data_IF_936260689813
#
_entry.id   IF_936260689813
#
_cell.length_a   1.000
_cell.length_b   1.000
_cell.length_c   1.000
_cell.angle_alpha   90.00
_cell.angle_beta   90.00
_cell.angle_gamma   90.00
#
_symmetry.space_group_name_H-M   'P 1'
#
loop_
_entity.id
_entity.type
_entity.pdbx_description
1 polymer ?
#
# COMPACT_ATOMS: atom_id res chain seq x y z
N UNK A 1 7.98 -16.78 6.65
CA UNK A 1 7.51 -16.24 5.98
C UNK A 1 7.09 -14.71 5.67
N UNK A 2 6.82 -14.52 4.41
CA UNK A 2 6.58 -13.12 4.21
C UNK A 2 5.12 -12.62 4.69
N UNK A 3 5.26 -11.13 5.25
CA UNK A 3 4.07 -10.53 5.56
C UNK A 3 2.81 -10.37 4.50
N UNK A 4 1.91 -10.37 4.88
CA UNK A 4 0.49 -9.97 4.30
C UNK A 4 0.71 -8.87 3.51
N UNK A 5 1.09 -7.75 4.23
CA UNK A 5 1.24 -6.23 3.10
C UNK A 5 2.85 -6.39 3.37
N UNK A 6 3.11 -5.28 2.18
CA UNK A 6 4.92 -4.97 1.97
C UNK A 6 4.26 -3.72 1.84
N UNK A 7 5.02 -2.59 2.01
CA UNK A 7 5.24 -1.38 1.40
C UNK A 7 6.43 -1.08 0.57
N UNK A 8 6.64 -1.12 -0.77
CA UNK A 8 7.44 -0.63 -1.78
C UNK A 8 7.82 0.49 -2.34
N UNK A 9 8.23 1.05 -2.64
CA UNK A 9 8.88 2.78 -3.32
C UNK A 9 9.17 2.16 -4.48
N UNK A 10 9.46 3.19 -5.17
CA UNK A 10 10.15 3.68 -6.58
C UNK A 10 10.36 5.09 -6.47
N UNK A 11 10.12 5.94 -5.76
CA UNK A 11 10.77 6.96 -5.56
C UNK A 11 11.71 7.87 -6.57
N UNK A 12 12.38 6.66 -6.88
CA UNK A 12 13.43 7.11 -8.16
C UNK A 12 13.30 7.22 -9.50
N UNK A 13 12.65 6.29 -9.91
CA UNK A 13 11.36 6.30 -11.38
C UNK A 13 10.00 7.33 -11.09
N UNK A 14 9.60 7.34 -9.73
CA UNK A 14 8.41 7.49 -9.87
C UNK A 14 7.90 7.74 -8.12
N UNK A 15 8.65 9.35 -8.30
CA UNK A 15 8.41 10.37 -6.73
C UNK A 15 7.42 10.34 -5.98
N UNK A 16 5.89 10.50 -6.83
CA UNK A 16 5.06 11.02 -6.30
C UNK A 16 4.30 9.69 -6.13
N UNK A 17 4.55 8.04 -6.15
CA UNK A 17 4.10 6.80 -6.14
C UNK A 17 4.57 6.25 -4.98
N UNK A 18 3.75 5.27 -4.24
CA UNK A 18 4.15 4.71 -3.01
C UNK A 18 2.89 3.30 -3.92
N UNK A 19 3.12 1.91 -3.53
CA UNK A 19 3.30 0.82 -3.89
C UNK A 19 2.80 -0.38 -2.81
N UNK A 20 1.29 -0.95 -2.17
CA UNK A 20 1.18 -1.39 -1.45
C UNK A 20 1.16 -3.08 -2.14
N UNK A 21 1.96 -3.74 -1.70
CA UNK A 21 2.34 -5.27 -2.06
C UNK A 21 1.32 -6.28 -1.00
N UNK A 22 0.13 -6.74 -1.90
CA UNK A 22 -0.73 -7.68 -1.11
C UNK A 22 0.09 -8.80 -1.36
N UNK A 23 0.52 -9.82 -0.47
CA UNK A 23 1.40 -10.97 -0.52
C UNK A 23 0.43 -12.42 -0.31
N UNK A 24 -0.83 -11.95 0.02
CA UNK A 24 -1.59 -13.21 0.42
C UNK A 24 -3.01 -13.11 -0.99
N UNK A 25 -3.65 -14.63 -1.09
CA UNK A 25 -4.30 -14.86 -2.37
C UNK A 25 -5.90 -14.32 -2.06
N UNK A 26 -6.21 -13.59 -2.88
CA UNK A 26 -5.66 -13.46 -4.29
C UNK A 26 -4.61 -11.80 -3.76
N UNK A 27 -3.22 -12.38 -5.05
CA UNK A 27 -2.04 -11.27 -4.78
C UNK A 27 -2.29 -10.45 -5.53
N UNK A 28 -1.79 -8.91 -5.28
CA UNK A 28 -2.08 -8.01 -6.62
C UNK A 28 -1.16 -6.98 -5.42
N UNK A 29 -0.59 -5.77 -6.49
CA UNK A 29 -0.19 -4.21 -6.28
C UNK A 29 -0.85 -3.42 -6.28
N UNK A 30 -1.33 -2.61 -5.27
CA UNK A 30 -2.02 -1.47 -5.31
C UNK A 30 -0.99 -0.35 -5.52
N UNK A 31 -0.88 0.66 -6.57
CA UNK A 31 0.08 2.02 -6.35
C UNK A 31 -0.98 3.32 -6.52
N UNK A 32 -0.53 3.89 -5.72
CA UNK A 32 -1.54 5.24 -5.28
C UNK A 32 -0.24 6.43 -5.49
N UNK A 33 -0.58 7.36 -5.50
CA UNK A 33 -0.02 8.72 -4.94
C UNK A 33 0.25 8.76 -3.63
N UNK A 34 1.44 9.26 -2.97
CA UNK A 34 2.01 9.32 -1.62
C UNK A 34 0.90 10.93 -0.84
N UNK A 35 0.00 11.04 -1.65
CA UNK A 35 -0.84 12.82 -1.21
C UNK A 35 -2.31 12.11 -0.90
N UNK A 36 -2.69 11.28 -2.16
CA UNK A 36 -4.26 10.77 -1.90
C UNK A 36 -4.12 9.42 -2.70
N UNK A 37 -4.39 8.16 -1.75
CA UNK A 37 -4.54 7.00 -2.27
C UNK A 37 -5.72 6.54 -3.28
N UNK A 38 -7.14 7.30 -2.81
CA UNK A 38 -8.06 6.94 -3.40
C UNK A 38 -8.22 7.69 -4.77
N UNK A 39 -7.33 8.85 -5.33
CA UNK A 39 -7.95 9.67 -6.19
C UNK A 39 -7.16 8.94 -7.62
N UNK A 40 -5.85 8.35 -7.19
CA UNK A 40 -4.90 7.46 -8.64
C UNK A 40 -4.72 6.43 -8.22
N UNK A 41 -5.34 5.41 -7.60
CA UNK A 41 -5.23 4.20 -7.39
C UNK A 41 -5.29 3.09 -8.86
N UNK A 42 -3.98 2.69 -8.90
CA UNK A 42 -3.91 1.41 -9.88
C UNK A 42 -3.77 0.43 -9.17
N UNK A 43 -4.57 -0.94 -9.54
CA UNK A 43 -3.97 -2.04 -9.15
C UNK A 43 -3.71 -2.95 -9.78
N UNK A 44 -2.43 -3.89 -9.85
CA UNK A 44 -2.19 -5.05 -10.65
C UNK A 44 -2.16 -6.07 -10.24
N UNK A 45 -3.44 -7.24 -10.90
CA UNK A 45 -3.43 -8.38 -10.04
C UNK A 45 -2.43 -8.79 -10.46
N UNK A 46 -1.58 -10.03 -9.77
CA UNK A 46 -0.42 -10.83 -9.82
C UNK A 46 -1.53 -12.29 -10.16
N UNK A 47 -2.62 -12.31 -9.36
CA UNK A 47 -3.13 -13.82 -9.48
C UNK A 47 -4.60 -13.52 -10.39
N UNK A 48 -5.43 -14.82 -10.21
CA UNK A 48 -6.62 -14.23 -11.15
C UNK A 48 -7.41 -12.88 -10.22
N UNK A 49 -7.92 -12.15 -11.37
CA UNK A 49 -8.62 -10.73 -10.55
C UNK A 49 -9.78 -11.12 -10.22
N UNK A 50 -9.95 -11.02 -8.82
CA UNK A 50 -11.21 -11.42 -7.92
C UNK A 50 -12.89 -11.17 -8.91
N UNK A 51 -13.95 -12.06 -9.11
CA UNK A 51 -15.14 -11.42 -10.00
C UNK A 51 -16.10 -10.86 -8.57
N UNK A 52 -16.11 -10.79 -7.35
CA UNK A 52 -16.10 -10.13 -6.67
C UNK A 52 -15.81 -8.86 -5.96
N UNK A 53 -17.12 -8.11 -6.23
CA UNK A 53 -16.95 -6.27 -6.05
C UNK A 53 -16.49 -6.22 -4.82
N UNK A 54 -17.54 -6.67 -3.78
CA UNK A 54 -16.93 -6.61 -2.28
C UNK A 54 -16.27 -6.86 -1.85
N UNK A 55 -15.24 -7.84 -2.00
CA UNK A 55 -13.98 -8.33 -2.01
C UNK A 55 -12.99 -7.92 -2.20
N UNK A 56 -13.26 -7.32 -3.68
CA UNK A 56 -11.83 -6.20 -3.73
C UNK A 56 -12.01 -4.84 -2.85
N UNK A 57 -13.13 -3.86 -3.24
CA UNK A 57 -13.26 -3.36 -1.85
C UNK A 57 -13.02 -3.39 -0.86
N UNK A 58 -12.54 -4.29 -0.11
CA UNK A 58 -12.28 -5.10 1.31
C UNK A 58 -10.82 -4.92 1.32
N UNK A 59 -10.46 -5.32 0.07
CA UNK A 59 -8.76 -5.39 0.02
C UNK A 59 -8.12 -4.25 -0.55
N UNK A 60 -8.93 -3.36 -0.92
CA UNK A 60 -8.37 -2.04 -1.18
C UNK A 60 -8.66 -1.08 -0.06
N UNK A 61 -9.70 -1.14 0.96
CA UNK A 61 -9.75 -0.45 2.23
C UNK A 61 -8.14 -0.80 3.52
N UNK A 62 -8.52 -2.14 3.21
CA UNK A 62 -7.13 -2.96 4.20
C UNK A 62 -5.90 -2.58 3.43
N UNK A 63 -5.54 -2.12 2.23
CA UNK A 63 -4.56 -1.51 1.37
C UNK A 63 -4.22 -0.08 2.15
N UNK A 64 -5.46 0.50 2.02
CA UNK A 64 -5.28 1.72 2.91
C UNK A 64 -4.95 1.91 4.09
N UNK A 65 -5.54 1.10 4.98
CA UNK A 65 -5.56 1.52 6.35
C UNK A 65 -3.90 0.85 6.83
N UNK A 66 -3.56 -0.47 6.02
CA UNK A 66 -2.09 -0.16 5.82
C UNK A 66 -1.30 0.66 5.35
N UNK A 67 -1.46 1.41 4.75
CA UNK A 67 -0.72 2.71 3.94
C UNK A 67 -0.32 3.24 5.40
N UNK A 68 -1.39 3.60 5.60
CA UNK A 68 -1.70 5.02 6.60
C UNK A 68 -1.09 4.47 8.03
N UNK A 69 -1.34 3.37 8.55
CA UNK A 69 -0.86 3.23 9.43
C UNK A 69 0.85 3.05 9.51
N UNK A 70 1.68 2.56 8.38
CA UNK A 70 2.93 2.32 7.79
C UNK A 70 3.56 4.00 7.94
N UNK A 71 2.75 4.63 7.67
CA UNK A 71 3.44 6.27 7.37
C UNK A 71 2.96 6.93 8.58
N UNK A 72 2.07 6.75 9.57
CA UNK A 72 1.81 6.93 10.98
C UNK A 72 3.43 6.61 11.34
N UNK A 73 3.70 4.99 11.53
CA UNK A 73 4.42 4.68 12.10
C UNK A 73 5.94 5.48 11.97
N UNK A 74 6.29 5.71 11.00
CA UNK A 74 7.08 6.36 10.23
C UNK A 74 7.63 7.55 10.66
N UNK A 75 6.64 8.62 10.83
CA UNK A 75 6.64 9.63 10.91
C UNK A 75 6.80 9.99 12.62
N UNK A 76 6.15 8.84 13.46
CA UNK A 76 6.41 9.07 15.08
C UNK A 76 7.90 8.07 15.06
N UNK A 77 8.33 7.67 13.94
CA UNK A 77 9.93 7.35 14.42
C UNK A 77 11.07 8.14 13.50
N UNK A 78 10.43 9.00 12.95
CA UNK A 78 11.25 10.24 12.66
C UNK A 78 11.04 11.45 13.45
N UNK A 79 10.27 11.57 14.35
CA UNK A 79 10.09 12.73 15.51
C UNK A 79 10.75 12.09 16.52
N UNK A 80 10.47 11.01 16.80
CA UNK A 80 11.42 10.24 18.23
C UNK A 80 13.44 10.24 17.86
N UNK A 81 13.16 10.63 16.98
CA UNK A 81 14.86 10.36 16.08
C UNK A 81 16.00 11.49 16.17
N UNK A 82 15.22 13.14 16.69
CA UNK A 82 15.52 14.04 16.32
C UNK A 82 15.86 14.77 18.19
N UNK A 83 15.69 13.60 18.92
CA UNK A 83 15.88 13.79 20.78
C UNK A 83 17.16 13.54 21.26
N UNK A 84 18.10 12.29 20.09
CA UNK A 84 19.60 12.51 21.01
C UNK A 84 20.52 12.88 20.37
#
# INVERSE_FOLDING_TARGET
MLPKFLLADNSQEMPDMLYVVHNEKPRFIVGSDIEDFDVNQTIYWIDEKPKDKDLIAQLLNEAEEFLEAELENQDSFFEDGEGN
#
